data_IF_572021708833
#
_entry.id   IF_572021708833
#
_cell.length_a   1.000
_cell.length_b   1.000
_cell.length_c   1.000
_cell.angle_alpha   90.00
_cell.angle_beta   90.00
_cell.angle_gamma   90.00
#
_symmetry.space_group_name_H-M   'P 1'
#
loop_
_entity.id
_entity.type
_entity.pdbx_description
1 polymer ?
#
# COMPACT_ATOMS: atom_id res chain seq x y z
N UNK A 1 -6.06 -13.78 1.67
CA UNK A 1 -6.70 -12.86 2.15
C UNK A 1 -8.09 -12.80 1.09
N UNK A 2 -9.12 -12.70 2.13
CA UNK A 2 -10.49 -12.75 0.87
C UNK A 2 -10.97 -11.02 0.46
N UNK A 3 -11.52 -11.00 -0.42
CA UNK A 3 -11.72 -9.40 -0.80
C UNK A 3 -12.27 -8.52 0.33
N UNK A 4 -13.35 -8.71 1.07
CA UNK A 4 -13.89 -8.33 2.45
C UNK A 4 -12.33 -7.95 3.09
N UNK A 5 -11.59 -8.70 3.51
CA UNK A 5 -10.16 -8.21 4.06
C UNK A 5 -9.48 -7.79 3.31
N UNK A 6 -9.07 -7.56 1.97
CA UNK A 6 -8.49 -6.67 1.12
C UNK A 6 -9.36 -4.98 0.97
N UNK A 7 -10.40 -5.23 1.08
CA UNK A 7 -11.14 -3.79 1.31
C UNK A 7 -10.36 -3.07 2.48
N UNK A 8 -10.63 -3.84 3.90
CA UNK A 8 -9.85 -3.01 4.89
C UNK A 8 -8.68 -2.71 5.21
N UNK A 9 -8.18 -3.95 5.03
CA UNK A 9 -6.73 -3.76 4.33
C UNK A 9 -6.04 -2.34 3.73
N UNK A 10 -6.73 -2.15 2.33
CA UNK A 10 -6.51 -0.80 1.89
C UNK A 10 -7.16 0.34 2.35
N UNK A 11 -8.21 0.15 3.32
CA UNK A 11 -8.84 1.39 4.80
C UNK A 11 -8.05 1.78 5.63
N UNK A 12 -7.19 0.44 6.15
CA UNK A 12 -5.86 0.52 7.31
C UNK A 12 -4.64 1.00 6.42
N UNK A 13 -4.48 0.69 5.89
CA UNK A 13 -3.47 1.23 5.22
C UNK A 13 -3.08 2.83 4.78
N UNK A 14 -4.71 2.69 3.99
CA UNK A 14 -5.06 4.21 3.12
C UNK A 14 -4.54 4.25 1.77
N UNK A 15 -5.40 4.06 0.93
CA UNK A 15 -5.12 4.13 -0.76
C UNK A 15 -3.92 4.83 -1.25
N UNK A 16 -3.95 5.95 -0.73
CA UNK A 16 -2.59 6.63 -1.19
C UNK A 16 -1.12 6.14 -0.74
N UNK A 17 -0.92 6.00 0.31
CA UNK A 17 0.19 5.29 0.99
C UNK A 17 0.30 4.19 0.72
N UNK A 18 -0.67 3.14 0.12
CA UNK A 18 -0.55 1.60 -0.69
C UNK A 18 0.38 1.79 -2.10
N UNK A 19 -0.14 3.20 -2.76
CA UNK A 19 0.65 3.43 -4.39
C UNK A 19 1.26 4.11 -4.04
N UNK A 20 1.63 4.52 -3.26
CA UNK A 20 3.09 5.78 -3.05
C UNK A 20 4.14 5.10 -3.10
N UNK A 21 3.77 3.76 -1.79
CA UNK A 21 5.18 3.18 -1.20
C UNK A 21 4.82 1.88 -1.31
N UNK A 22 4.30 1.28 -2.75
CA UNK A 22 4.36 0.32 -3.42
C UNK A 22 5.55 -0.45 -3.46
N UNK A 23 6.52 0.23 -3.82
CA UNK A 23 7.95 -0.39 -4.60
C UNK A 23 8.47 -1.14 -2.95
N UNK A 24 8.23 0.01 -2.24
CA UNK A 24 9.15 -0.47 -0.56
C UNK A 24 8.77 -1.22 -0.24
N UNK A 25 7.11 -1.35 0.07
CA UNK A 25 6.78 -2.24 0.77
C UNK A 25 6.67 -3.68 -0.21
N UNK A 26 6.58 -3.85 -1.64
CA UNK A 26 7.20 -5.17 -2.29
C UNK A 26 8.74 -5.71 -2.46
N UNK A 27 9.46 -4.55 -1.56
CA UNK A 27 11.00 -5.13 -1.97
C UNK A 27 10.98 -6.14 0.06
N UNK A 28 11.48 -7.32 -0.35
CA UNK A 28 11.87 -7.85 1.01
C UNK A 28 13.15 -7.79 1.57
N UNK A 29 13.83 -7.11 1.16
CA UNK A 29 15.14 -6.67 1.36
C UNK A 29 15.20 -5.51 2.12
N UNK A 30 14.49 -4.94 2.13
CA UNK A 30 14.22 -3.83 2.97
C UNK A 30 13.58 -4.36 4.76
N UNK A 31 13.79 -3.65 5.99
CA UNK A 31 13.99 -3.90 6.86
C UNK A 31 11.91 -3.50 7.50
N UNK A 32 11.47 -4.25 8.46
CA UNK A 32 10.53 -3.31 8.63
C UNK A 32 10.66 -2.04 9.58
N UNK A 33 11.81 -2.26 10.26
CA UNK A 33 12.72 -0.85 10.90
C UNK A 33 12.65 0.27 9.95
N UNK A 34 13.63 -0.32 9.01
CA UNK A 34 13.84 0.61 7.99
C UNK A 34 12.52 1.44 7.18
N UNK A 35 11.06 0.65 6.58
CA UNK A 35 10.17 1.12 6.20
C UNK A 35 9.16 2.08 7.74
N UNK A 36 9.63 1.32 8.15
CA UNK A 36 8.97 2.30 10.08
C UNK A 36 9.33 3.36 10.04
N UNK A 37 11.05 3.69 10.38
CA UNK A 37 11.68 4.86 10.41
C UNK A 37 11.80 5.95 8.88
N UNK A 38 11.50 5.14 7.79
CA UNK A 38 11.46 6.24 6.58
C UNK A 38 9.43 6.52 6.73
N UNK A 39 8.74 6.08 6.99
CA UNK A 39 7.41 6.11 6.94
C UNK A 39 7.18 7.11 8.18
N UNK A 40 8.17 6.96 9.10
CA UNK A 40 8.04 8.38 9.99
C UNK A 40 8.53 9.59 9.96
N UNK A 41 9.72 9.83 8.98
CA UNK A 41 10.46 10.60 8.75
C UNK A 41 9.32 11.83 8.07
N UNK A 42 9.19 10.49 7.01
CA UNK A 42 8.49 11.07 5.60
C UNK A 42 6.89 11.54 5.87
N UNK A 43 6.31 10.65 6.83
CA UNK A 43 4.64 10.58 6.33
C UNK A 43 4.19 11.81 8.34
N UNK A 44 5.31 11.50 9.41
CA UNK A 44 5.53 11.94 10.57
C UNK A 44 4.00 10.61 11.18
N UNK A 45 4.37 9.59 11.07
CA UNK A 45 3.14 8.76 11.56
C UNK A 45 3.84 8.33 12.64
N UNK A 46 2.43 7.48 13.58
CA UNK A 46 3.09 6.63 14.86
C UNK A 46 3.60 5.74 14.16
N UNK A 47 4.69 5.00 15.32
CA UNK A 47 5.51 4.15 14.98
C UNK A 47 4.77 2.42 15.14
N UNK A 48 3.26 2.48 15.42
CA UNK A 48 2.37 1.32 15.66
C UNK A 48 1.35 2.08 14.09
N UNK A 49 1.31 2.38 13.54
CA UNK A 49 0.38 3.27 12.30
C UNK A 49 1.67 2.82 10.96
N UNK A 50 2.75 2.89 11.27
CA UNK A 50 3.37 2.64 10.18
C UNK A 50 3.33 0.98 9.94
N UNK A 51 3.97 0.23 11.58
CA UNK A 51 3.45 -1.24 11.50
C UNK A 51 1.58 -1.59 10.86
N UNK A 52 1.28 -0.98 10.90
CA UNK A 52 -0.19 -1.53 10.33
C UNK A 52 0.04 -1.34 9.13
N UNK A 53 0.48 -0.08 8.40
CA UNK A 53 0.37 -0.24 6.83
C UNK A 53 1.72 -0.97 6.03
N UNK A 54 2.99 -1.39 6.86
CA UNK A 54 3.92 -2.32 6.62
C UNK A 54 2.91 -3.44 6.37
N UNK A 55 2.83 -3.98 7.71
CA UNK A 55 2.10 -5.65 7.97
C UNK A 55 0.62 -5.71 7.02
N UNK A 56 -0.28 -4.75 6.27
CA UNK A 56 -1.05 -5.17 5.69
C UNK A 56 -1.10 -4.79 3.86
N UNK A 57 0.28 -4.10 3.58
CA UNK A 57 0.79 -3.89 2.47
C UNK A 57 1.46 -5.13 2.06
N UNK A 58 2.51 -5.68 2.63
CA UNK A 58 3.14 -6.99 2.43
C UNK A 58 1.91 -8.63 2.66
N UNK A 59 1.32 -7.93 3.65
CA UNK A 59 0.32 -9.39 3.36
C UNK A 59 -0.55 -9.43 1.47
N UNK A 60 -1.24 -8.24 1.54
CA UNK A 60 -1.79 -7.72 0.26
C UNK A 60 -0.59 -8.17 -0.73
N UNK A 61 0.59 -7.98 -0.99
CA UNK A 61 1.61 -8.46 -2.15
C UNK A 61 1.60 -10.07 -1.83
N UNK A 62 1.97 -10.51 -0.23
CA UNK A 62 2.57 -11.88 -0.30
C UNK A 62 1.01 -12.94 -0.46
N UNK A 63 -0.02 -12.23 -0.71
CA UNK A 63 -0.93 -12.99 -0.93
C UNK A 63 -1.82 -13.10 -2.51
N UNK A 64 -0.16 -12.21 -3.29
CA UNK A 64 -1.09 -12.30 -4.74
C UNK A 64 -1.92 -11.25 -5.32
N UNK A 65 -2.89 -10.25 -3.93
CA UNK A 65 -3.74 -9.81 -3.96
C UNK A 65 -3.52 -7.73 -4.91
N UNK A 66 -2.18 -7.71 -5.01
CA UNK A 66 -1.79 -6.93 -5.13
C UNK A 66 -2.73 -6.01 -6.76
N UNK A 67 -2.95 -7.09 -7.27
CA UNK A 67 -3.27 -5.86 -8.49
C UNK A 67 -5.54 -5.92 -8.59
N UNK A 68 -5.82 -7.04 -7.73
CA UNK A 68 -7.26 -6.54 -7.16
C UNK A 68 -7.30 -5.33 -6.65
N UNK A 69 -5.40 -5.23 -5.73
CA UNK A 69 -5.71 -4.10 -4.59
C UNK A 69 -5.51 -2.59 -6.05
N UNK A 70 -4.95 -2.84 -6.65
CA UNK A 70 -4.58 -2.01 -7.72
C UNK A 70 -6.08 -1.30 -7.95
N UNK A 71 -6.82 -2.12 -9.07
CA UNK A 71 -7.57 -1.91 -9.18
C UNK A 71 -8.83 -1.58 -8.50
N UNK A 72 -8.51 -1.63 -7.46
CA UNK A 72 -9.52 -1.29 -6.79
C UNK A 72 -9.70 0.00 -6.08
N UNK A 73 -8.27 0.80 -6.42
CA UNK A 73 -7.63 1.95 -5.91
C UNK A 73 -8.24 2.90 -7.33
N UNK A 74 -7.99 2.42 -8.21
CA UNK A 74 -8.17 3.04 -9.30
C UNK A 74 -9.53 3.43 -9.82
N UNK A 75 -10.66 2.58 -8.97
CA UNK A 75 -12.02 2.27 -9.52
C UNK A 75 -12.93 3.36 -8.31
N UNK A 76 -11.69 3.74 -7.14
CA UNK A 76 -12.26 4.88 -6.33
C UNK A 76 -12.07 6.53 -6.71
N UNK A 77 -13.24 6.80 -6.07
CA UNK A 77 -13.71 8.54 -6.53
C UNK A 77 -13.28 9.15 -5.86
N UNK A 78 -12.81 8.74 -4.49
CA UNK A 78 -12.17 9.41 -3.17
C UNK A 78 -10.76 9.56 -3.21
N UNK A 79 -9.81 8.85 -4.61
CA UNK A 79 -8.71 8.75 -4.66
C UNK A 79 -8.30 10.21 -5.27
N UNK A 80 -6.89 10.67 -5.09
CA UNK A 80 -6.47 11.83 -5.58
C UNK A 80 -5.98 11.59 -7.56
N UNK A 81 -6.42 11.82 -8.64
CA UNK A 81 -6.27 11.85 -10.12
C UNK A 81 -4.30 11.21 -9.78
N UNK A 82 -3.45 12.02 -8.98
CA UNK A 82 -2.54 11.74 -9.90
C UNK A 82 -1.77 10.21 -8.86
N UNK A 83 -2.28 10.05 -7.58
CA UNK A 83 -2.70 8.45 -7.37
C UNK A 83 -3.40 7.06 -8.21
N UNK A 84 -4.31 7.77 -8.54
CA UNK A 84 -5.43 6.91 -9.72
C UNK A 84 -4.03 6.72 -10.97
N UNK A 85 -3.49 7.64 -11.52
CA UNK A 85 -2.40 7.35 -12.42
C UNK A 85 -1.05 6.74 -12.53
N UNK A 86 -0.80 7.13 -11.20
CA UNK A 86 -0.24 6.20 -10.50
C UNK A 86 -0.04 4.64 -10.15
N UNK A 87 -1.24 4.27 -9.37
CA UNK A 87 -1.62 2.74 -9.71
C UNK A 87 -1.95 2.08 -11.21
N UNK A 88 -2.57 2.86 -12.15
CA UNK A 88 -2.35 2.80 -13.12
C UNK A 88 -0.78 2.03 -13.99
N UNK A 89 -0.37 2.81 -13.46
CA UNK A 89 1.50 3.10 -14.28
C UNK A 89 1.83 1.48 -13.76
N UNK A 90 1.38 1.18 -11.89
CA UNK A 90 2.21 0.10 -11.67
C UNK A 90 1.83 -1.36 -11.78
N UNK A 91 -0.09 -0.76 -12.09
CA UNK A 91 -0.79 -2.43 -12.86
C UNK A 91 -0.30 -2.87 -13.98
N UNK A 92 0.49 -1.79 -14.97
CA UNK A 92 0.65 -2.02 -16.25
C UNK A 92 2.49 -2.17 -16.58
N UNK A 93 3.35 -2.26 -15.59
CA UNK A 93 4.61 -2.75 -15.49
C UNK A 93 4.86 -3.78 -14.91
N UNK A 94 4.23 -5.02 -14.97
CA UNK A 94 4.45 -6.18 -14.57
C UNK A 94 5.60 -7.05 -15.41
#
# INVERSE_FOLDING_TARGET
MNDDQLDRSLRSIGKACFVKYFAEFSDLAISSEDLIDMLMQQEGYTESGCKTRISNSRRIISSGRQDEALAMIIASERVEAEIVDKARELRRNK
#
